data_IF_188363463694
#
_entry.id   IF_188363463694
#
_cell.length_a   1.000
_cell.length_b   1.000
_cell.length_c   1.000
_cell.angle_alpha   90.00
_cell.angle_beta   90.00
_cell.angle_gamma   90.00
#
_symmetry.space_group_name_H-M   'P 1'
#
loop_
_entity.id
_entity.type
_entity.pdbx_description
1 polymer ?
#
# COMPACT_ATOMS: atom_id res chain seq x y z
N UNK A 1 -6.47 -9.41 29.44
CA UNK A 1 -6.80 -9.88 28.20
C UNK A 1 -5.59 -10.03 26.89
N UNK A 2 -5.16 -11.35 26.82
CA UNK A 2 -3.87 -11.50 26.00
C UNK A 2 -4.59 -11.26 24.58
N UNK A 3 -4.06 -10.91 23.80
CA UNK A 3 -4.27 -10.26 22.21
C UNK A 3 -4.91 -11.54 21.56
N UNK A 4 -4.60 -12.87 22.04
CA UNK A 4 -4.85 -14.19 21.37
C UNK A 4 -6.86 -14.24 22.22
N UNK A 5 -6.80 -14.18 23.10
CA UNK A 5 -8.29 -14.09 23.30
C UNK A 5 -9.40 -13.26 23.25
N UNK A 6 -9.01 -12.43 22.89
CA UNK A 6 -9.64 -11.31 21.98
C UNK A 6 -10.19 -12.03 20.39
N UNK A 7 -9.20 -12.17 20.14
CA UNK A 7 -9.93 -12.51 18.59
C UNK A 7 -9.92 -13.75 18.55
N UNK A 8 -10.45 -14.52 19.53
CA UNK A 8 -10.71 -16.03 19.67
C UNK A 8 -12.53 -15.49 19.98
N UNK A 9 -12.81 -14.25 20.82
CA UNK A 9 -13.97 -13.80 21.14
C UNK A 9 -14.56 -12.96 19.95
N UNK A 10 -13.87 -12.40 18.96
CA UNK A 10 -14.30 -12.39 17.96
C UNK A 10 -14.93 -12.92 16.68
N UNK A 11 -14.04 -13.85 16.93
CA UNK A 11 -14.68 -15.10 15.90
C UNK A 11 -15.98 -15.84 16.11
N UNK A 12 -15.86 -16.13 17.52
CA UNK A 12 -17.50 -16.46 18.08
C UNK A 12 -18.46 -15.47 17.50
N UNK A 13 -18.02 -14.50 18.08
CA UNK A 13 -19.11 -13.28 17.70
C UNK A 13 -19.91 -13.38 16.04
N UNK A 14 -18.52 -13.34 15.13
CA UNK A 14 -18.88 -13.27 13.94
C UNK A 14 -19.58 -14.95 13.28
N UNK A 15 -19.46 -15.88 13.93
CA UNK A 15 -20.50 -17.32 13.84
C UNK A 15 -21.68 -16.84 14.46
N UNK A 16 -21.90 -16.54 15.55
CA UNK A 16 -22.93 -16.09 15.15
C UNK A 16 -23.99 -14.93 14.75
N UNK A 17 -23.34 -14.13 14.34
CA UNK A 17 -23.83 -13.19 13.41
C UNK A 17 -24.35 -13.90 12.31
N UNK A 18 -22.96 -14.65 11.48
CA UNK A 18 -23.68 -15.54 10.13
C UNK A 18 -24.89 -16.59 10.53
N UNK A 19 -24.74 -17.36 11.79
CA UNK A 19 -26.06 -18.11 12.37
C UNK A 19 -27.01 -17.38 12.31
N UNK A 20 -27.20 -15.91 12.33
CA UNK A 20 -28.37 -14.94 12.57
C UNK A 20 -28.83 -14.11 11.13
N UNK A 21 -27.99 -15.26 10.15
CA UNK A 21 -28.16 -14.20 9.17
C UNK A 21 -27.73 -12.83 8.60
N UNK A 22 -27.23 -12.32 9.70
CA UNK A 22 -26.50 -10.52 10.24
C UNK A 22 -25.60 -10.60 9.44
N UNK A 23 -25.52 -10.82 8.27
CA UNK A 23 -24.09 -10.53 6.65
C UNK A 23 -23.72 -8.91 7.50
N UNK A 24 -24.24 -7.78 7.51
CA UNK A 24 -23.49 -6.69 8.44
C UNK A 24 -22.92 -6.47 9.58
N UNK A 25 -23.02 -7.01 10.31
CA UNK A 25 -22.35 -7.28 11.60
C UNK A 25 -21.29 -8.55 11.37
N UNK A 26 -21.28 -9.55 10.62
CA UNK A 26 -20.42 -10.23 10.59
C UNK A 26 -19.26 -10.00 9.51
N UNK A 27 -19.26 -9.12 8.40
CA UNK A 27 -18.81 -8.28 7.72
C UNK A 27 -17.84 -7.40 8.30
N UNK A 28 -18.44 -6.68 9.73
CA UNK A 28 -18.04 -5.81 10.57
C UNK A 28 -16.91 -6.16 11.48
N UNK A 29 -17.09 -7.69 11.97
CA UNK A 29 -16.24 -8.46 12.98
C UNK A 29 -15.47 -8.97 12.08
N UNK A 30 -15.62 -9.00 10.80
CA UNK A 30 -14.42 -9.58 10.34
C UNK A 30 -13.41 -8.47 9.34
N UNK A 31 -13.70 -7.57 9.46
CA UNK A 31 -12.78 -6.29 8.88
C UNK A 31 -12.16 -6.13 10.57
N UNK A 32 -12.50 -6.33 11.73
CA UNK A 32 -11.87 -6.01 12.93
C UNK A 32 -11.11 -7.32 12.75
N UNK A 33 -11.23 -8.59 12.83
CA UNK A 33 -10.28 -9.97 13.08
C UNK A 33 -9.09 -9.61 11.76
N UNK A 34 -9.44 -9.20 10.40
CA UNK A 34 -8.30 -8.88 9.48
C UNK A 34 -7.33 -7.52 10.07
N UNK A 35 -8.16 -6.95 10.60
CA UNK A 35 -6.95 -5.38 11.38
C UNK A 35 -6.25 -6.16 12.26
N UNK A 36 -6.40 -6.68 13.04
CA UNK A 36 -5.96 -7.43 14.50
C UNK A 36 -4.78 -8.20 13.96
N UNK A 37 -5.17 -8.72 13.20
CA UNK A 37 -4.02 -10.18 12.21
C UNK A 37 -3.17 -9.68 11.59
N UNK A 38 -3.08 -8.39 10.73
CA UNK A 38 -2.50 -7.30 10.00
C UNK A 38 -1.05 -6.62 11.30
N UNK A 39 -1.80 -6.11 12.39
CA UNK A 39 -1.03 -5.25 13.03
C UNK A 39 0.14 -6.47 14.10
N UNK A 40 -0.41 -7.84 14.30
CA UNK A 40 0.38 -8.92 15.13
C UNK A 40 1.38 -8.98 13.73
N UNK A 41 1.04 -9.48 12.16
CA UNK A 41 2.35 -9.98 11.15
C UNK A 41 2.84 -8.10 11.16
N UNK A 42 2.41 -7.11 11.59
CA UNK A 42 3.56 -5.85 11.22
C UNK A 42 4.42 -6.21 12.74
N UNK A 43 4.15 -6.49 13.73
CA UNK A 43 4.42 -6.55 14.96
C UNK A 43 5.84 -7.93 15.04
N UNK A 44 5.33 -8.67 14.37
CA UNK A 44 6.29 -9.85 13.97
C UNK A 44 7.71 -9.84 13.44
N UNK A 45 7.12 -8.87 12.13
CA UNK A 45 8.37 -8.53 11.32
C UNK A 45 9.57 -8.03 12.10
N UNK A 46 10.90 -8.56 12.11
CA UNK A 46 12.40 -8.27 12.51
C UNK A 46 12.79 -7.28 12.05
N UNK A 47 13.19 -6.22 12.26
CA UNK A 47 13.85 -4.70 12.07
C UNK A 47 12.81 -3.72 12.08
N UNK A 48 11.41 -4.15 12.46
CA UNK A 48 9.98 -3.31 13.14
C UNK A 48 10.34 -1.94 13.83
N UNK A 49 11.73 -1.55 14.55
CA UNK A 49 11.65 -0.49 15.51
C UNK A 49 12.08 0.87 14.87
N UNK A 50 11.37 0.93 13.67
CA UNK A 50 11.08 2.00 13.23
C UNK A 50 10.05 2.24 12.07
N UNK A 51 9.20 2.88 12.59
CA UNK A 51 7.59 3.43 12.11
C UNK A 51 7.24 2.79 10.37
N UNK A 52 8.16 2.39 9.97
CA UNK A 52 8.01 2.23 8.35
C UNK A 52 5.84 1.54 8.21
N UNK A 53 5.99 0.64 9.27
CA UNK A 53 4.15 0.27 9.35
C UNK A 53 3.51 1.40 9.47
N UNK A 54 3.70 3.08 10.04
CA UNK A 54 3.02 3.73 10.26
C UNK A 54 2.62 4.90 8.72
N UNK A 55 3.55 4.62 7.79
CA UNK A 55 3.34 5.06 6.24
C UNK A 55 2.31 4.36 5.06
N UNK A 56 1.83 3.26 5.88
CA UNK A 56 0.74 2.66 4.59
C UNK A 56 -0.34 2.59 5.94
N UNK A 57 -1.34 3.46 5.61
CA UNK A 57 -2.62 4.41 6.00
C UNK A 57 -3.89 3.13 5.30
N UNK A 58 -4.42 2.21 5.67
CA UNK A 58 -5.41 1.58 4.95
C UNK A 58 -6.36 2.81 4.26
N UNK A 59 -6.99 2.50 3.07
CA UNK A 59 -7.69 3.33 1.97
C UNK A 59 -9.30 3.00 2.90
N UNK A 60 -9.78 4.30 3.11
CA UNK A 60 -11.19 4.32 3.76
C UNK A 60 -11.92 4.33 2.33
N UNK A 61 -13.27 3.54 2.06
CA UNK A 61 -14.58 3.31 1.50
C UNK A 61 -14.79 4.83 1.09
N UNK A 62 -14.85 5.42 0.14
CA UNK A 62 -15.39 6.20 -0.19
C UNK A 62 -14.78 7.69 -0.09
N UNK A 63 -13.83 7.58 0.89
CA UNK A 63 -12.36 8.75 0.39
C UNK A 63 -11.57 8.67 -0.72
N UNK A 64 -11.61 7.92 -1.65
CA UNK A 64 -11.14 7.90 -2.61
C UNK A 64 -12.30 8.65 -3.75
N UNK A 65 -11.86 10.03 -4.01
CA UNK A 65 -11.91 10.80 -5.10
C UNK A 65 -12.33 10.33 -6.60
N UNK A 66 -13.54 10.43 -6.92
CA UNK A 66 -13.15 10.32 -8.61
C UNK A 66 -11.78 10.51 -8.94
N UNK A 67 -10.64 9.46 -9.88
CA UNK A 67 -9.71 9.97 -10.07
C UNK A 67 -8.14 9.36 -9.59
N UNK A 68 -8.41 8.66 -7.84
CA UNK A 68 -7.54 7.88 -7.28
C UNK A 68 -6.72 6.89 -8.01
N UNK A 69 -6.93 6.81 -9.24
CA UNK A 69 -5.74 5.85 -9.85
C UNK A 69 -5.11 7.33 -10.44
N UNK A 70 -4.37 7.40 -9.59
CA UNK A 70 -3.56 8.77 -10.07
C UNK A 70 -1.77 8.15 -10.44
N UNK A 71 -1.88 7.97 -12.14
CA UNK A 71 -1.44 7.21 -13.23
C UNK A 71 -0.02 8.44 -12.89
N UNK A 72 0.56 9.57 -12.24
CA UNK A 72 1.39 10.09 -12.35
C UNK A 72 1.64 10.76 -10.84
N UNK A 73 2.81 10.40 -10.30
CA UNK A 73 3.64 10.84 -8.98
C UNK A 73 3.70 12.39 -9.24
N UNK A 74 3.01 12.98 -8.16
CA UNK A 74 2.95 14.41 -7.70
C UNK A 74 4.06 14.50 -6.40
N UNK A 75 4.98 15.53 -7.39
CA UNK A 75 6.49 15.37 -6.23
C UNK A 75 5.72 16.60 -5.27
N UNK A 76 6.44 16.73 -4.02
CA UNK A 76 6.56 17.34 -3.17
C UNK A 76 6.75 19.36 -3.36
N UNK A 77 6.28 20.29 -2.48
CA UNK A 77 6.19 21.43 -2.97
C UNK A 77 7.51 21.69 -2.60
N UNK A 78 7.99 22.33 -3.80
CA UNK A 78 9.64 23.02 -3.78
C UNK A 78 11.15 21.88 -3.96
N UNK A 79 10.28 20.63 -4.41
CA UNK A 79 11.32 19.74 -4.93
C UNK A 79 11.62 19.67 -6.38
N UNK A 80 13.14 20.24 -6.59
CA UNK A 80 13.64 20.49 -7.86
C UNK A 80 14.28 19.11 -8.62
N UNK A 81 13.94 18.29 -9.50
CA UNK A 81 14.67 17.54 -10.10
C UNK A 81 15.94 17.89 -10.35
N UNK A 82 17.56 16.72 -10.07
CA UNK A 82 18.38 16.73 -10.20
C UNK A 82 18.62 17.26 -11.83
N UNK A 83 19.85 17.51 -12.36
CA UNK A 83 20.04 17.92 -13.63
C UNK A 83 20.29 16.69 -14.93
N UNK A 84 19.94 16.97 -15.65
CA UNK A 84 20.73 15.01 -16.16
C UNK A 84 22.09 15.03 -16.65
N UNK A 85 22.54 14.40 -16.48
CA UNK A 85 23.90 13.61 -16.52
C UNK A 85 24.31 14.00 -17.78
N UNK A 86 25.29 14.66 -18.41
CA UNK A 86 25.97 14.96 -19.44
C UNK A 86 25.75 13.21 -20.09
N UNK A 87 24.93 13.53 -21.54
CA UNK A 87 24.75 12.65 -22.84
C UNK A 87 26.49 12.63 -23.00
N UNK A 88 27.09 11.23 -22.36
CA UNK A 88 28.73 11.16 -22.97
C UNK A 88 28.33 10.56 -24.69
N UNK A 89 27.32 10.97 -25.19
CA UNK A 89 27.36 10.58 -26.73
C UNK A 89 27.56 11.82 -27.73
N UNK A 90 27.87 12.87 -27.10
CA UNK A 90 28.93 14.16 -28.04
C UNK A 90 30.12 13.63 -28.69
N UNK A 91 29.70 13.23 -29.90
CA UNK A 91 30.84 12.55 -30.64
C UNK A 91 30.23 11.41 -31.31
N UNK A 92 29.44 10.46 -31.55
CA UNK A 92 28.94 10.04 -32.29
C UNK A 92 27.70 9.84 -33.18
N UNK A 93 28.48 10.62 -34.59
CA UNK A 93 27.18 10.45 -35.58
C UNK A 93 26.47 8.93 -35.96
N UNK A 94 25.43 9.08 -36.12
CA UNK A 94 24.83 8.41 -36.46
C UNK A 94 25.51 7.56 -37.87
N UNK A 95 25.97 6.59 -37.90
CA UNK A 95 26.67 6.27 -39.35
C UNK A 95 26.82 6.99 -40.60
N UNK A 96 27.57 7.57 -41.21
CA UNK A 96 27.08 8.81 -42.50
C UNK A 96 26.89 7.36 -43.68
N UNK A 97 25.67 7.68 -44.70
CA UNK A 97 25.74 6.75 -45.62
C UNK A 97 27.13 6.64 -46.38
N UNK A 98 27.29 5.39 -46.74
CA UNK A 98 28.39 5.61 -48.03
C UNK A 98 27.97 5.42 -49.41
N UNK A 99 27.87 6.80 -49.63
CA UNK A 99 27.30 7.14 -50.91
C UNK A 99 28.80 6.37 -51.87
N UNK A 100 28.30 4.99 -52.35
CA UNK A 100 29.25 4.78 -53.31
C UNK A 100 29.03 5.69 -54.53
N UNK A 101 30.06 6.14 -55.20
CA UNK A 101 30.43 7.02 -56.35
C UNK A 101 31.72 6.19 -56.91
#
# INVERSE_FOLDING_TARGET
MTQETHLSELEEEMAQAVASEDFETAAALRDQVDQIRRDQRIMEQPGADAPQASYLRRQEPGRMGLGTNQSSYAPPKGWVPPPKPDPMTTGHSKGGRRSKG
#
